data_IF_473189461584
#
_entry.id   IF_473189461584
#
_cell.length_a   1.000
_cell.length_b   1.000
_cell.length_c   1.000
_cell.angle_alpha   90.00
_cell.angle_beta   90.00
_cell.angle_gamma   90.00
#
_symmetry.space_group_name_H-M   'P 1'
#
loop_
_entity.id
_entity.type
_entity.pdbx_description
1 polymer ?
#
# COMPACT_ATOMS: atom_id res chain seq x y z
N UNK A 1 39.33 -5.17 30.10
CA UNK A 1 38.59 -3.68 30.07
C UNK A 1 36.79 -4.43 30.18
N UNK A 2 36.49 -4.21 31.31
CA UNK A 2 34.95 -4.76 31.60
C UNK A 2 34.10 -3.99 30.01
N UNK A 3 33.68 -4.85 29.36
CA UNK A 3 32.76 -5.03 28.27
C UNK A 3 31.41 -4.68 28.94
N UNK A 4 31.22 -3.64 29.48
CA UNK A 4 29.67 -2.95 30.51
C UNK A 4 28.78 -3.07 28.51
N UNK A 5 27.49 -4.19 28.96
CA UNK A 5 26.97 -4.60 28.17
C UNK A 5 25.91 -3.43 27.97
N UNK A 6 25.95 -2.57 26.91
CA UNK A 6 24.56 -1.39 26.87
C UNK A 6 23.64 -2.13 26.39
N UNK A 7 22.67 -1.33 27.51
CA UNK A 7 21.38 -1.27 27.26
C UNK A 7 20.53 -0.81 26.40
N UNK A 8 20.08 -0.95 25.51
CA UNK A 8 18.95 -0.60 24.52
C UNK A 8 18.34 0.89 24.90
N UNK A 9 17.71 0.51 26.47
CA UNK A 9 17.55 2.49 26.94
C UNK A 9 18.22 3.88 26.61
N UNK A 10 20.01 3.62 26.31
CA UNK A 10 20.73 4.83 26.09
C UNK A 10 20.58 4.63 24.91
N UNK A 11 20.06 6.44 24.10
CA UNK A 11 19.90 6.70 23.04
C UNK A 11 20.85 6.76 22.29
N UNK A 12 21.94 6.68 22.73
CA UNK A 12 23.55 6.70 21.53
C UNK A 12 23.71 4.97 21.68
N UNK A 13 22.83 3.88 21.35
CA UNK A 13 22.17 2.36 21.21
C UNK A 13 21.83 1.98 19.57
N UNK A 14 20.80 3.11 19.06
CA UNK A 14 19.93 2.82 18.22
C UNK A 14 20.10 4.39 17.49
N UNK A 15 19.73 4.20 16.12
CA UNK A 15 19.57 5.17 15.24
C UNK A 15 17.94 5.88 15.98
N UNK A 16 18.00 7.28 15.20
CA UNK A 16 16.77 7.98 15.45
C UNK A 16 15.49 7.66 14.53
N UNK A 17 14.97 8.02 14.86
CA UNK A 17 13.54 7.36 13.61
C UNK A 17 13.40 8.07 12.45
N UNK A 18 13.94 9.21 12.68
CA UNK A 18 14.06 9.70 11.49
C UNK A 18 15.23 9.66 10.47
N UNK A 19 16.75 8.86 10.67
CA UNK A 19 17.40 8.10 10.58
C UNK A 19 17.17 7.00 9.75
N UNK A 20 16.31 6.21 10.68
CA UNK A 20 15.55 4.85 9.83
C UNK A 20 14.73 5.16 8.90
N UNK A 21 13.75 5.99 9.04
CA UNK A 21 12.96 6.71 8.07
C UNK A 21 13.53 7.46 6.73
N UNK A 22 14.82 7.61 6.49
CA UNK A 22 15.25 7.97 5.64
C UNK A 22 16.48 6.87 5.15
N UNK A 23 16.76 6.02 5.73
CA UNK A 23 17.23 4.95 5.27
C UNK A 23 15.99 3.81 4.31
N UNK A 24 15.25 3.98 5.10
CA UNK A 24 14.08 3.17 4.39
C UNK A 24 13.63 3.97 3.29
N UNK A 25 13.54 5.22 3.11
CA UNK A 25 13.48 5.85 1.81
C UNK A 25 14.73 5.98 0.50
N UNK A 26 16.01 5.58 0.90
CA UNK A 26 17.01 5.44 0.33
C UNK A 26 17.03 4.40 -0.58
N UNK A 27 16.60 3.12 0.50
CA UNK A 27 16.01 1.42 0.11
C UNK A 27 14.95 1.21 -1.31
N UNK A 28 13.54 2.46 -1.10
CA UNK A 28 12.18 2.57 -1.80
C UNK A 28 12.97 3.30 -3.08
N UNK A 29 14.12 4.54 -2.90
CA UNK A 29 14.43 4.76 -4.08
C UNK A 29 15.43 3.50 -5.01
N UNK A 30 16.05 2.98 -4.84
CA UNK A 30 16.83 1.80 -5.24
C UNK A 30 16.21 0.96 -5.76
N UNK A 31 15.28 0.58 -4.61
CA UNK A 31 13.69 -0.72 -5.95
C UNK A 31 12.96 -0.25 -6.74
N UNK A 32 12.58 0.87 -6.37
CA UNK A 32 11.86 1.93 -7.13
C UNK A 32 13.03 1.75 -8.69
N UNK A 33 13.88 1.94 -9.13
CA UNK A 33 14.91 2.03 -9.88
C UNK A 33 15.24 0.93 -10.24
N UNK A 34 15.42 -0.25 -10.14
CA UNK A 34 15.02 -1.58 -10.69
C UNK A 34 13.68 -1.67 -11.04
N UNK A 35 12.60 -1.33 -10.11
CA UNK A 35 11.52 -1.64 -11.08
C UNK A 35 10.72 -0.87 -12.19
N UNK A 36 11.36 0.62 -12.17
CA UNK A 36 11.42 0.92 -13.54
C UNK A 36 12.44 0.47 -14.51
N UNK A 37 13.54 0.21 -14.18
CA UNK A 37 14.99 -0.85 -15.13
C UNK A 37 13.88 -1.88 -16.11
N UNK A 38 13.30 -2.73 -14.88
CA UNK A 38 12.48 -3.62 -15.64
C UNK A 38 11.09 -3.57 -16.20
N UNK A 39 10.53 -2.42 -15.68
CA UNK A 39 9.50 -2.18 -16.65
C UNK A 39 9.33 -1.57 -18.37
N UNK A 40 10.77 -1.23 -18.50
CA UNK A 40 10.79 -1.34 -20.02
C UNK A 40 11.32 -2.70 -20.56
N UNK A 41 11.37 -4.01 -19.91
CA UNK A 41 11.86 -5.69 -20.41
C UNK A 41 10.82 -6.22 -20.51
N UNK A 42 9.55 -6.21 -19.39
CA UNK A 42 8.43 -6.70 -19.04
C UNK A 42 7.09 -5.76 -18.94
N UNK A 43 6.94 -5.21 -19.56
CA UNK A 43 6.05 -4.02 -19.60
C UNK A 43 4.20 -4.86 -19.72
N UNK A 44 4.24 -5.85 -21.07
CA UNK A 44 3.12 -6.62 -21.29
C UNK A 44 2.80 -7.18 -20.39
N UNK A 45 3.93 -8.43 -19.36
CA UNK A 45 4.33 -9.16 -18.13
C UNK A 45 3.38 -8.39 -17.32
N UNK A 46 3.73 -6.94 -16.81
CA UNK A 46 3.69 -5.99 -16.10
C UNK A 46 1.66 -5.72 -16.29
N UNK A 47 1.34 -5.37 -17.12
CA UNK A 47 0.06 -4.99 -17.62
C UNK A 47 -0.66 -6.36 -17.09
N UNK A 48 -0.28 -7.80 -17.77
CA UNK A 48 -1.13 -8.53 -17.66
C UNK A 48 -1.12 -9.27 -15.96
N UNK A 49 -0.21 -8.82 -15.25
CA UNK A 49 -0.90 -8.96 -14.00
C UNK A 49 -1.80 -8.42 -13.25
N UNK A 50 -2.72 -7.47 -13.80
CA UNK A 50 -3.64 -6.54 -13.56
C UNK A 50 -3.45 -6.12 -11.69
N UNK A 51 -4.58 -6.22 -10.81
CA UNK A 51 -4.42 -6.37 -9.34
C UNK A 51 -3.54 -7.14 -9.12
N UNK A 52 -2.43 -8.08 -9.69
CA UNK A 52 -1.85 -8.77 -8.99
C UNK A 52 -0.59 -8.18 -8.91
N UNK A 53 -0.03 -7.34 -10.11
CA UNK A 53 1.34 -6.14 -9.95
C UNK A 53 1.94 -6.20 -8.56
N UNK A 54 0.90 -5.53 -7.70
CA UNK A 54 2.19 -4.72 -6.36
C UNK A 54 2.82 -6.19 -5.60
N UNK A 55 2.10 -7.52 -5.83
CA UNK A 55 2.92 -8.65 -5.51
C UNK A 55 4.40 -8.81 -6.29
N UNK A 56 4.49 -8.33 -7.16
CA UNK A 56 5.92 -7.87 -7.57
C UNK A 56 6.58 -7.51 -6.68
N UNK A 57 6.35 -6.06 -6.27
CA UNK A 57 7.28 -5.30 -5.74
C UNK A 57 7.25 -6.07 -4.52
N UNK A 58 6.44 -6.50 -3.64
CA UNK A 58 6.38 -7.12 -2.63
C UNK A 58 7.51 -8.31 -2.53
N UNK A 59 7.29 -8.96 -3.59
CA UNK A 59 8.45 -9.98 -3.69
C UNK A 59 10.22 -9.25 -3.80
N UNK A 60 10.06 -8.14 -4.69
CA UNK A 60 11.22 -7.63 -4.77
C UNK A 60 11.57 -6.90 -3.47
N UNK A 61 11.12 -6.20 -2.78
CA UNK A 61 10.97 -5.85 -1.43
C UNK A 61 11.80 -6.97 -0.34
N UNK A 62 10.83 -7.92 -0.21
CA UNK A 62 11.29 -9.03 0.91
C UNK A 62 12.38 -9.59 0.51
N UNK A 63 12.55 -9.98 -0.81
CA UNK A 63 13.61 -10.28 -1.16
C UNK A 63 15.28 -9.43 -1.10
N UNK A 64 15.04 -8.08 -1.13
CA UNK A 64 15.92 -7.30 -0.71
C UNK A 64 16.62 -7.22 0.61
N UNK A 65 15.32 -7.01 1.24
CA UNK A 65 15.64 -6.98 2.97
C UNK A 65 16.14 -8.35 3.55
N UNK A 66 15.77 -9.20 2.89
CA UNK A 66 15.85 -10.68 3.27
C UNK A 66 17.70 -10.72 3.24
N UNK A 67 18.00 -10.84 2.17
CA UNK A 67 19.57 -10.89 1.92
C UNK A 67 20.61 -9.59 2.81
N UNK A 68 19.89 -8.53 1.95
CA UNK A 68 21.09 -7.35 2.83
C UNK A 68 20.60 -6.59 4.87
N UNK A 69 19.73 -7.80 5.52
CA UNK A 69 19.40 -7.40 6.80
C UNK A 69 19.74 -8.65 7.33
N UNK A 70 20.33 -10.23 6.47
CA UNK A 70 20.77 -11.18 6.94
C UNK A 70 22.18 -10.57 7.15
N UNK A 71 22.86 -12.32 7.36
CA UNK A 71 24.69 -12.62 7.91
C UNK A 71 24.82 -12.22 6.73
N UNK A 72 24.42 -12.33 5.56
CA UNK A 72 24.62 -12.11 4.28
C UNK A 72 25.00 -10.61 4.17
N UNK A 73 24.17 -9.54 4.35
CA UNK A 73 24.55 -8.63 4.31
C UNK A 73 25.11 -7.35 5.20
N UNK A 74 25.37 -8.09 6.44
CA UNK A 74 25.66 -8.08 7.71
C UNK A 74 24.60 -7.38 8.52
N UNK A 75 23.63 -7.19 8.17
CA UNK A 75 22.32 -6.67 8.64
C UNK A 75 22.46 -5.37 7.98
N UNK A 76 22.90 -5.20 7.24
CA UNK A 76 22.21 -3.78 6.68
C UNK A 76 22.21 -4.11 5.22
N UNK A 77 20.88 -2.95 4.86
CA UNK A 77 20.58 -2.41 3.35
C UNK A 77 21.34 -1.31 2.71
N UNK A 78 21.59 -0.79 2.28
CA UNK A 78 22.35 -0.10 1.48
C UNK A 78 21.44 1.57 1.69
N UNK A 79 20.22 1.59 2.33
CA UNK A 79 19.91 2.49 3.29
C UNK A 79 20.53 2.87 4.78
N UNK A 80 20.67 1.64 5.02
CA UNK A 80 20.88 1.26 6.57
C UNK A 80 22.42 1.72 6.34
N UNK A 81 23.12 1.44 5.63
CA UNK A 81 24.96 1.58 5.00
C UNK A 81 25.15 3.06 5.52
N UNK A 82 24.02 3.48 5.01
CA UNK A 82 24.05 5.35 4.67
C UNK A 82 23.81 5.85 5.98
N UNK A 83 23.15 5.35 7.04
CA UNK A 83 22.85 5.82 8.67
C UNK A 83 23.85 5.15 9.42
N UNK A 84 24.76 4.45 9.06
CA UNK A 84 25.82 3.55 9.93
C UNK A 84 24.26 2.48 11.07
N UNK A 85 23.76 1.95 10.58
CA UNK A 85 22.68 1.18 11.12
C UNK A 85 22.67 -0.09 10.74
N UNK A 86 22.33 -1.55 11.82
CA UNK A 86 22.67 -2.74 11.56
C UNK A 86 21.01 -3.15 12.21
N UNK A 87 20.45 -4.34 11.71
CA UNK A 87 19.61 -5.26 12.41
C UNK A 87 20.25 -6.52 13.09
N UNK A 88 20.25 -6.68 14.32
CA UNK A 88 20.76 -7.75 14.82
C UNK A 88 19.22 -8.06 15.73
N UNK A 89 19.46 -10.13 16.04
CA UNK A 89 18.78 -10.15 17.16
C UNK A 89 18.92 -9.67 18.35
N UNK A 90 17.91 -10.09 19.60
CA UNK A 90 17.91 -9.40 20.88
C UNK A 90 19.29 -9.51 21.78
N UNK A 91 20.34 -10.47 20.94
CA UNK A 91 21.19 -11.05 21.45
C UNK A 91 22.98 -9.89 20.94
N UNK A 92 22.38 -9.67 19.76
CA UNK A 92 23.54 -8.55 19.23
C UNK A 92 23.86 -9.38 17.67
N UNK A 93 23.68 -10.85 17.63
CA UNK A 93 23.82 -11.60 16.38
C UNK A 93 23.37 -11.13 15.26
N UNK A 94 23.91 -11.45 14.25
CA UNK A 94 23.71 -11.31 13.13
C UNK A 94 22.19 -12.29 12.51
N UNK A 95 21.44 -11.55 11.69
CA UNK A 95 19.85 -12.81 11.65
C UNK A 95 20.52 -13.85 10.33
N UNK A 96 20.12 -14.59 10.39
CA UNK A 96 19.84 -15.95 9.38
C UNK A 96 19.08 -15.48 8.34
N UNK A 97 19.12 -15.89 6.71
CA UNK A 97 18.28 -15.64 6.16
C UNK A 97 17.06 -15.68 6.23
N UNK A 98 16.65 -16.77 7.13
CA UNK A 98 15.45 -17.15 7.06
C UNK A 98 14.39 -16.24 7.91
N UNK A 99 15.46 -15.91 9.36
CA UNK A 99 14.85 -14.82 9.80
C UNK A 99 14.58 -13.32 9.58
N UNK A 100 16.02 -13.09 8.68
CA UNK A 100 15.29 -12.02 8.03
C UNK A 100 14.16 -11.73 7.19
N UNK A 101 14.04 -13.07 6.17
CA UNK A 101 13.12 -13.39 5.81
C UNK A 101 11.52 -13.02 6.09
N UNK A 102 11.39 -13.90 6.70
CA UNK A 102 10.11 -13.43 7.81
C UNK A 102 10.00 -12.29 8.78
N UNK A 103 10.83 -11.56 8.62
CA UNK A 103 10.87 -10.30 9.54
C UNK A 103 10.55 -9.30 8.17
N UNK A 104 11.08 -9.43 6.97
CA UNK A 104 10.32 -8.51 5.73
C UNK A 104 8.91 -8.87 5.53
N UNK A 105 8.78 -9.90 5.49
CA UNK A 105 7.65 -10.28 5.13
C UNK A 105 6.21 -9.63 6.15
N UNK A 106 6.70 -9.92 7.37
CA UNK A 106 5.61 -9.34 7.84
C UNK A 106 5.63 -7.74 7.65
N UNK A 107 6.68 -7.06 7.74
CA UNK A 107 7.05 -5.38 7.68
C UNK A 107 6.28 -5.00 6.11
N UNK A 108 6.25 -5.95 4.95
CA UNK A 108 6.11 -5.49 3.99
C UNK A 108 4.34 -6.21 3.41
N UNK A 109 4.19 -7.01 3.65
CA UNK A 109 2.66 -7.29 3.36
C UNK A 109 1.72 -6.60 3.85
N UNK A 110 1.62 -5.69 4.78
CA UNK A 110 -0.01 -4.82 4.90
C UNK A 110 0.54 -3.39 4.25
N UNK A 111 1.47 -3.14 2.93
CA UNK A 111 1.66 -2.15 2.52
C UNK A 111 1.53 -2.34 0.71
N UNK A 112 1.74 -3.87 0.36
CA UNK A 112 0.98 -4.21 -1.07
C UNK A 112 0.16 -5.35 -1.05
N UNK A 113 -0.27 -6.23 0.41
CA UNK A 113 -1.63 -6.54 -0.41
C UNK A 113 -2.54 -5.71 -0.61
N UNK A 114 -2.87 -4.73 0.30
CA UNK A 114 -3.62 -3.65 0.16
C UNK A 114 -5.09 -3.60 -0.90
N UNK A 115 -4.29 -3.39 -1.74
CA UNK A 115 -4.95 -3.23 -3.52
C UNK A 115 -5.44 -4.16 -3.72
N UNK A 116 -5.02 -5.23 -3.62
CA UNK A 116 -5.66 -6.80 -4.03
C UNK A 116 -6.97 -7.49 -3.45
N UNK A 117 -6.94 -7.10 -2.41
CA UNK A 117 -8.06 -7.43 -1.72
C UNK A 117 -9.69 -6.47 -1.54
N UNK A 118 -9.30 -5.72 -2.11
CA UNK A 118 -10.31 -4.59 -2.36
C UNK A 118 -11.39 -5.09 -3.12
N UNK A 119 -11.48 -5.74 -3.97
CA UNK A 119 -12.47 -6.25 -4.66
C UNK A 119 -13.60 -7.16 -4.69
N UNK A 120 -13.88 -7.25 -3.20
CA UNK A 120 -14.98 -8.27 -2.61
C UNK A 120 -14.89 -7.60 -0.96
N UNK A 121 -16.16 -8.36 -0.48
CA UNK A 121 -16.67 -8.25 0.73
C UNK A 121 -15.36 -8.18 2.00
N UNK A 122 -15.27 -9.83 1.64
CA UNK A 122 -13.81 -10.99 2.75
C UNK A 122 -12.76 -10.26 2.53
N UNK A 123 -12.41 -9.94 1.47
CA UNK A 123 -11.62 -9.06 0.65
C UNK A 123 -11.33 -7.58 1.42
N UNK A 124 -12.20 -6.88 1.84
CA UNK A 124 -12.49 -5.70 2.21
C UNK A 124 -12.08 -5.57 4.04
N UNK A 125 -12.39 -6.73 4.26
CA UNK A 125 -11.96 -6.90 6.10
C UNK A 125 -11.03 -7.65 5.79
N UNK A 126 -10.24 -7.85 5.40
CA UNK A 126 -8.51 -8.36 5.07
C UNK A 126 -7.87 -7.14 4.98
N UNK A 127 -7.87 -6.34 3.79
CA UNK A 127 -7.74 -4.96 3.51
C UNK A 127 -7.54 -4.17 4.79
N UNK A 128 -8.76 -4.05 5.82
CA UNK A 128 -8.79 -4.08 7.25
C UNK A 128 -7.46 -4.22 8.30
N UNK A 129 -7.48 -5.48 7.92
CA UNK A 129 -6.84 -6.13 8.95
C UNK A 129 -5.20 -5.63 8.19
N UNK A 130 -4.71 -5.53 7.20
CA UNK A 130 -3.64 -5.15 6.54
C UNK A 130 -3.01 -3.72 6.92
N UNK A 131 -4.45 -2.71 6.84
CA UNK A 131 -4.07 -1.87 7.48
C UNK A 131 -3.69 -1.43 8.81
N UNK A 132 -4.49 -2.26 9.62
CA UNK A 132 -4.48 -2.38 11.57
C UNK A 132 -2.89 -2.78 11.37
N UNK A 133 -2.35 -3.93 10.83
CA UNK A 133 -1.06 -4.31 11.11
C UNK A 133 0.04 -3.57 10.32
N UNK A 134 -0.46 -2.64 9.33
CA UNK A 134 0.78 -1.63 8.87
C UNK A 134 0.93 -0.60 10.19
N UNK A 135 -0.49 0.07 10.63
CA UNK A 135 -0.54 0.99 11.92
C UNK A 135 -0.05 0.31 13.33
N UNK A 136 0.10 -1.18 13.44
CA UNK A 136 0.35 -1.01 14.69
C UNK A 136 2.04 -1.42 14.37
N UNK A 137 2.40 -1.98 13.22
CA UNK A 137 4.15 -1.67 13.22
C UNK A 137 4.72 -0.21 13.56
N UNK A 138 3.92 0.88 12.81
CA UNK A 138 4.22 2.18 13.34
C UNK A 138 4.30 2.21 14.73
N UNK A 139 3.13 2.13 15.21
CA UNK A 139 2.46 2.38 16.68
C UNK A 139 3.65 1.35 17.82
N UNK A 140 4.11 -0.12 17.44
CA UNK A 140 5.04 -0.57 18.33
C UNK A 140 6.26 0.58 18.57
N UNK A 141 6.73 0.54 17.17
CA UNK A 141 8.05 1.78 16.56
C UNK A 141 8.15 3.03 17.83
N UNK A 142 6.91 3.30 17.94
CA UNK A 142 7.27 4.92 18.62
C UNK A 142 7.14 4.81 19.57
N UNK A 143 6.09 3.59 20.77
CA UNK A 143 6.12 3.34 21.82
C UNK A 143 7.08 2.51 22.98
N UNK A 144 7.63 1.72 22.15
CA UNK A 144 8.99 0.53 22.47
C UNK A 144 9.99 1.32 22.75
N UNK A 145 10.37 1.50 23.95
CA UNK A 145 11.77 1.70 24.34
C UNK A 145 12.98 1.37 23.16
N UNK A 146 12.94 0.05 22.48
CA UNK A 146 13.77 -0.29 21.75
C UNK A 146 13.52 0.62 20.54
N UNK A 147 12.76 1.06 20.05
CA UNK A 147 11.81 1.34 18.90
C UNK A 147 11.68 -0.27 18.42
N UNK A 148 10.94 -1.08 18.52
CA UNK A 148 10.70 -2.75 18.05
C UNK A 148 9.52 -2.07 17.36
N UNK A 149 9.16 -2.25 15.80
CA UNK A 149 7.90 -2.50 15.48
C UNK A 149 7.20 -3.76 15.69
N UNK A 150 6.16 -3.88 14.91
CA UNK A 150 5.39 -5.57 15.20
C UNK A 150 6.64 -6.77 14.71
N UNK A 151 6.75 -6.11 13.52
CA UNK A 151 7.94 -7.22 12.93
C UNK A 151 8.52 -7.39 14.27
N UNK A 152 10.00 -6.71 14.15
CA UNK A 152 10.90 -6.36 15.35
C UNK A 152 10.53 -7.50 16.60
N UNK A 153 9.56 -7.27 17.00
CA UNK A 153 8.77 -8.12 18.42
C UNK A 153 8.49 -9.19 18.16
N UNK A 154 7.95 -10.06 16.87
CA UNK A 154 7.11 -11.20 16.68
C UNK A 154 8.59 -11.84 16.19
N UNK A 155 9.66 -11.38 15.29
CA UNK A 155 11.08 -12.23 15.17
C UNK A 155 12.03 -12.25 16.28
N UNK A 156 12.11 -11.45 17.98
CA UNK A 156 12.52 -11.35 18.13
C UNK A 156 14.13 -10.44 17.84
N UNK A 157 14.05 -9.81 17.06
CA UNK A 157 15.10 -8.42 16.54
C UNK A 157 14.96 -7.24 16.84
N UNK A 158 15.90 -6.42 16.42
CA UNK A 158 15.84 -5.06 16.90
C UNK A 158 17.11 -4.43 15.72
N UNK A 159 17.08 -2.37 15.93
CA UNK A 159 17.69 -2.49 14.86
C UNK A 159 19.02 -0.77 15.27
N UNK A 160 19.63 -1.11 15.58
CA UNK A 160 21.09 -0.44 16.30
C UNK A 160 22.01 -0.11 15.60
N UNK A 161 23.22 1.31 15.96
CA UNK A 161 24.16 1.80 15.40
C UNK A 161 25.14 0.15 15.15
N UNK A 162 25.77 0.57 13.60
CA UNK A 162 27.02 -1.01 13.16
C UNK A 162 27.71 -0.94 14.31
N UNK A 163 28.52 0.07 14.75
CA UNK A 163 29.42 -0.20 15.89
C UNK A 163 29.34 -0.60 17.22
N UNK A 164 27.96 -1.18 17.67
CA UNK A 164 27.44 -1.72 18.67
C UNK A 164 27.27 -3.15 18.37
N UNK A 165 28.88 -3.92 19.53
CA UNK A 165 28.91 -5.69 19.11
C UNK A 165 27.84 -6.15 20.06
N UNK A 166 27.43 -5.59 21.28
CA UNK A 166 26.85 -6.17 22.36
C UNK A 166 25.79 -5.49 22.79
N UNK A 167 24.81 -6.03 22.58
CA UNK A 167 23.36 -5.83 22.89
C UNK A 167 22.26 -6.03 24.39
N UNK A 168 21.51 -5.72 25.25
CA UNK A 168 20.64 -6.58 25.88
C UNK A 168 19.55 -5.64 26.42
N UNK A 169 18.35 -6.27 25.71
CA UNK A 169 17.14 -6.11 25.88
C UNK A 169 15.82 -6.77 26.72
N UNK A 170 15.97 -5.74 27.83
CA UNK A 170 15.16 -6.32 28.77
C UNK A 170 13.59 -6.33 27.94
N UNK A 171 13.35 -7.15 27.66
CA UNK A 171 11.96 -7.50 27.02
C UNK A 171 10.68 -6.78 28.11
N UNK A 172 10.43 -7.03 29.65
CA UNK A 172 9.72 -6.89 29.98
C UNK A 172 9.60 -5.42 30.66
N UNK A 173 11.01 -4.84 30.73
CA UNK A 173 10.68 -2.91 30.80
C UNK A 173 11.00 -2.26 29.58
N UNK A 174 10.91 -2.94 28.34
CA UNK A 174 11.09 -2.30 26.51
C UNK A 174 9.90 -1.61 26.55
N UNK A 175 8.54 -1.39 26.91
CA UNK A 175 7.66 -0.91 27.02
C UNK A 175 7.87 0.62 27.68
N UNK A 176 7.41 1.51 26.49
CA UNK A 176 7.04 2.49 27.77
C UNK A 176 5.80 2.74 28.52
N UNK A 177 5.86 3.95 29.52
CA UNK A 177 4.64 3.89 30.09
C UNK A 177 3.22 4.27 29.53
N UNK A 178 3.56 4.86 28.21
CA UNK A 178 2.17 5.01 27.43
C UNK A 178 1.57 4.06 26.69
N UNK A 179 1.70 2.96 27.16
CA UNK A 179 0.62 1.92 26.69
C UNK A 179 -0.61 2.02 26.65
N UNK A 180 -1.47 2.68 27.53
CA UNK A 180 -2.88 2.88 27.42
C UNK A 180 -3.39 3.94 26.20
N UNK A 181 -2.43 4.90 25.24
CA UNK A 181 -2.94 5.44 24.63
C UNK A 181 -3.26 5.04 23.53
N UNK A 182 -1.80 3.95 23.39
CA UNK A 182 -1.89 3.40 21.71
C UNK A 182 -3.05 2.31 21.44
N UNK A 183 -3.46 1.62 22.85
CA UNK A 183 -4.98 0.43 22.60
C UNK A 183 -5.97 1.66 22.11
N UNK A 184 -5.90 2.31 23.10
CA UNK A 184 -6.83 3.15 22.38
C UNK A 184 -7.38 4.43 21.56
N UNK A 185 -6.03 4.09 20.76
CA UNK A 185 -6.02 5.11 19.46
C UNK A 185 -6.48 3.98 17.94
N UNK A 186 -5.79 2.58 18.63
CA UNK A 186 -6.02 1.32 17.80
C UNK A 186 -7.46 1.38 17.73
N UNK A 187 -7.76 1.20 19.23
CA UNK A 187 -9.51 0.56 19.33
C UNK A 187 -10.39 1.62 18.70
N UNK A 188 -9.71 2.60 18.50
CA UNK A 188 -10.77 4.12 17.96
C UNK A 188 -10.46 4.33 16.32
N UNK A 189 -9.57 4.00 15.75
CA UNK A 189 -9.38 3.80 14.37
C UNK A 189 -10.15 2.37 14.01
N UNK A 190 -9.70 0.87 14.77
CA UNK A 190 -10.98 0.05 14.40
C UNK A 190 -12.87 0.28 14.46
N UNK A 191 -12.88 1.21 15.28
CA UNK A 191 -14.50 1.81 15.41
C UNK A 191 -14.62 2.98 14.89
N UNK A 192 -13.59 3.48 13.77
CA UNK A 192 -14.30 4.78 12.85
C UNK A 192 -14.20 3.92 11.71
N UNK A 193 -13.04 2.82 11.23
CA UNK A 193 -13.26 2.29 9.85
C UNK A 193 -14.33 1.36 10.17
N UNK A 194 -14.81 0.74 11.03
CA UNK A 194 -15.88 -0.53 11.03
C UNK A 194 -17.36 0.34 10.46
N UNK A 195 -17.32 1.49 11.34
CA UNK A 195 -18.65 2.64 11.05
C UNK A 195 -18.46 3.43 9.33
N UNK A 196 -17.19 3.57 9.03
CA UNK A 196 -17.00 4.40 7.70
C UNK A 196 -17.28 2.74 6.81
N UNK A 197 -16.75 2.06 7.09
CA UNK A 197 -17.12 0.55 6.36
C UNK A 197 -19.08 0.34 5.67
N UNK A 198 -19.75 0.36 7.34
CA UNK A 198 -21.01 0.07 7.18
C UNK A 198 -21.53 1.37 6.19
N UNK A 199 -20.81 2.32 6.41
CA UNK A 199 -21.98 3.66 5.44
C UNK A 199 -20.91 3.45 4.17
N UNK A 200 -19.37 2.92 3.73
CA UNK A 200 -19.43 3.06 2.13
C UNK A 200 -19.92 1.64 1.35
N UNK A 201 -19.78 0.48 1.93
CA UNK A 201 -20.59 -0.99 1.55
C UNK A 201 -22.33 -0.78 1.07
N UNK A 202 -22.85 -0.33 2.26
CA UNK A 202 -24.56 -0.33 1.76
C UNK A 202 -24.65 0.77 0.56
N UNK A 203 -23.16 1.39 -0.62
CA UNK A 203 -23.70 2.23 -1.49
C UNK A 203 -22.82 1.26 -2.33
N UNK A 204 -22.57 0.33 -2.47
CA UNK A 204 -21.74 -0.69 -3.14
C UNK A 204 -22.52 -1.48 -3.48
N UNK A 205 -23.21 -2.31 -3.02
CA UNK A 205 -24.37 -3.56 -3.01
C UNK A 205 -25.35 -3.00 -4.45
N UNK A 206 -25.95 -1.69 -4.56
CA UNK A 206 -26.27 -1.59 -6.25
C UNK A 206 -26.06 -1.74 -7.39
N UNK A 207 -24.19 -1.57 -7.14
CA UNK A 207 -23.11 -1.21 -8.18
C UNK A 207 -23.18 -2.86 -9.07
N UNK A 208 -22.67 -3.55 -8.15
CA UNK A 208 -22.01 -5.10 -8.31
C UNK A 208 -23.06 -5.66 -10.17
N UNK A 209 -24.15 -5.48 -10.45
CA UNK A 209 -24.99 -6.03 -11.54
C UNK A 209 -23.66 -5.13 -12.62
N UNK A 210 -23.93 -3.78 -12.57
CA UNK A 210 -23.29 -3.11 -13.54
C UNK A 210 -22.05 -3.61 -13.82
N UNK A 211 -21.19 -3.73 -12.73
CA UNK A 211 -19.61 -4.02 -12.84
C UNK A 211 -19.34 -5.37 -13.93
N UNK A 212 -20.37 -5.91 -13.44
CA UNK A 212 -20.40 -7.54 -13.77
C UNK A 212 -20.69 -7.20 -15.61
N UNK A 213 -21.56 -6.75 -15.67
CA UNK A 213 -21.81 -6.37 -17.07
C UNK A 213 -20.60 -6.10 -18.09
N UNK A 214 -19.86 -5.15 -17.29
CA UNK A 214 -18.89 -4.53 -17.80
C UNK A 214 -17.69 -4.93 -17.84
N UNK A 215 -17.28 -6.07 -17.38
CA UNK A 215 -16.44 -6.98 -17.34
C UNK A 215 -17.06 -8.24 -18.25
N UNK A 216 -17.82 -8.05 -19.10
CA UNK A 216 -18.02 -9.02 -19.84
C UNK A 216 -17.48 -8.38 -21.25
N UNK A 217 -17.50 -7.14 -21.11
CA UNK A 217 -16.86 -6.54 -22.66
C UNK A 217 -15.16 -7.05 -22.49
N UNK A 218 -15.05 -7.63 -24.11
CA UNK A 218 -13.87 -8.44 -24.27
C UNK A 218 -12.58 -7.57 -24.08
N UNK A 219 -12.56 -6.11 -24.61
CA UNK A 219 -11.76 -5.30 -24.28
C UNK A 219 -11.45 -4.65 -23.08
N UNK A 220 -12.43 -4.74 -21.92
CA UNK A 220 -12.20 -4.98 -20.71
C UNK A 220 -11.38 -5.65 -19.96
N UNK A 221 -10.30 -5.17 -19.63
CA UNK A 221 -9.47 -6.64 -18.48
C UNK A 221 -10.43 -6.41 -17.08
N UNK A 222 -10.52 -5.48 -16.37
CA UNK A 222 -11.30 -5.60 -15.28
C UNK A 222 -11.79 -3.92 -15.02
N UNK A 223 -13.14 -3.88 -14.28
CA UNK A 223 -13.46 -2.38 -13.63
C UNK A 223 -12.53 -2.12 -12.40
N UNK A 224 -11.96 -0.65 -12.05
CA UNK A 224 -11.07 -0.72 -10.81
C UNK A 224 -11.98 0.03 -10.13
N UNK A 225 -12.85 0.91 -10.57
CA UNK A 225 -13.79 1.74 -9.99
C UNK A 225 -15.04 1.99 -10.30
N UNK A 226 -16.28 1.63 -9.99
CA UNK A 226 -17.58 2.43 -10.04
C UNK A 226 -18.23 2.99 -8.66
N UNK A 227 -18.23 4.01 -8.76
CA UNK A 227 -19.18 4.90 -7.55
C UNK A 227 -19.98 5.78 -8.09
N UNK A 228 -21.07 6.23 -7.35
CA UNK A 228 -21.78 7.61 -6.79
C UNK A 228 -21.72 8.12 -5.90
N UNK A 229 -21.02 9.51 -6.28
CA UNK A 229 -20.42 10.34 -5.59
C UNK A 229 -21.13 11.98 -6.07
N UNK A 230 -21.28 12.77 -4.89
CA UNK A 230 -21.47 14.35 -4.89
C UNK A 230 -20.27 15.02 -4.51
N UNK A 231 -20.42 16.26 -5.57
CA UNK A 231 -18.99 16.49 -5.32
C UNK A 231 -19.53 18.42 -5.94
N UNK A 232 -18.99 19.40 -5.29
CA UNK A 232 -19.15 20.56 -4.71
C UNK A 232 -18.23 21.06 -5.83
N UNK A 233 -18.96 21.66 -6.70
CA UNK A 233 -17.77 22.44 -8.38
C UNK A 233 -18.13 24.14 -7.70
N UNK A 234 -16.96 25.19 -7.51
CA UNK A 234 -16.70 26.16 -7.75
C UNK A 234 -16.38 26.75 -9.20
N UNK A 235 -16.61 27.20 -10.04
CA UNK A 235 -16.52 27.96 -11.36
C UNK A 235 -16.84 29.25 -11.39
N UNK A 236 -15.45 29.87 -11.34
CA UNK A 236 -15.37 31.42 -11.42
C UNK A 236 -16.04 32.39 -10.81
N UNK A 237 -16.10 32.37 -9.89
CA UNK A 237 -16.68 32.78 -8.28
C UNK A 237 -18.03 33.23 -8.23
N UNK A 238 -18.58 31.82 -8.68
CA UNK A 238 -19.86 31.77 -8.37
C UNK A 238 -19.89 30.81 -7.68
N UNK A 239 -21.61 30.74 -6.58
CA UNK A 239 -21.95 30.14 -5.49
C UNK A 239 -21.48 28.73 -6.12
N UNK A 240 -21.06 27.61 -4.71
CA UNK A 240 -20.62 26.26 -5.05
C UNK A 240 -22.02 25.55 -5.29
N UNK A 241 -22.46 25.21 -6.41
CA UNK A 241 -23.19 23.95 -6.93
C UNK A 241 -22.93 22.75 -6.48
N UNK A 242 -23.72 21.79 -6.24
CA UNK A 242 -23.62 20.62 -5.83
C UNK A 242 -23.66 19.40 -7.52
N UNK A 243 -23.02 18.66 -7.76
CA UNK A 243 -23.36 17.62 -8.84
C UNK A 243 -23.39 16.48 -8.38
N UNK A 244 -24.14 15.79 -8.47
CA UNK A 244 -24.22 14.19 -8.47
C UNK A 244 -23.64 13.46 -9.87
N UNK A 245 -22.51 12.37 -9.49
CA UNK A 245 -22.00 12.24 -10.26
C UNK A 245 -21.65 10.50 -10.13
N UNK A 246 -21.59 9.91 -11.29
CA UNK A 246 -21.47 8.36 -11.71
C UNK A 246 -19.80 8.10 -11.93
N UNK A 247 -18.71 8.37 -11.03
CA UNK A 247 -17.53 7.51 -11.94
C UNK A 247 -17.31 6.40 -12.43
N UNK A 248 -16.95 5.97 -13.27
CA UNK A 248 -16.77 4.67 -13.53
C UNK A 248 -15.37 4.32 -14.78
N UNK A 249 -14.17 3.44 -13.67
CA UNK A 249 -12.89 3.74 -14.13
C UNK A 249 -13.08 2.12 -14.59
N UNK A 250 -12.00 2.01 -15.50
CA UNK A 250 -12.05 0.67 -16.12
C UNK A 250 -10.30 0.59 -16.65
N UNK A 251 -9.94 -0.62 -16.74
CA UNK A 251 -8.73 -1.01 -17.49
C UNK A 251 -9.18 -1.94 -18.54
N UNK A 252 -8.06 -1.13 -19.75
CA UNK A 252 -7.82 -1.76 -20.86
C UNK A 252 -6.62 -2.39 -21.07
N UNK A 253 -7.36 -3.68 -22.32
CA UNK A 253 -6.46 -4.77 -22.59
C UNK A 253 -5.07 -4.01 -23.52
N UNK A 254 -5.77 -3.17 -24.04
CA UNK A 254 -4.91 -2.39 -25.34
C UNK A 254 -4.63 -0.94 -25.05
N UNK A 255 -3.45 -0.61 -25.41
CA UNK A 255 -3.12 1.04 -25.57
C UNK A 255 -3.88 2.20 -26.72
N UNK A 256 -4.36 0.69 -27.28
CA UNK A 256 -4.61 1.71 -28.84
C UNK A 256 -6.31 2.61 -28.14
N UNK A 257 -7.00 2.10 -27.13
CA UNK A 257 -7.93 2.62 -26.41
C UNK A 257 -7.79 4.18 -25.95
N UNK A 258 -6.23 4.15 -25.41
CA UNK A 258 -6.34 5.44 -25.18
C UNK A 258 -5.29 6.55 -26.30
N UNK A 259 -5.19 6.16 -27.51
CA UNK A 259 -4.36 6.84 -28.59
C UNK A 259 -5.38 6.98 -29.14
N UNK A 260 -6.21 6.69 -29.82
CA UNK A 260 -7.36 6.47 -31.03
C UNK A 260 -8.67 7.06 -29.62
N UNK A 261 -9.57 8.24 -30.48
CA UNK A 261 -10.25 9.40 -29.92
C UNK A 261 -10.97 8.45 -29.95
N UNK A 262 -11.62 7.71 -31.11
CA UNK A 262 -12.77 6.66 -32.40
C UNK A 262 -12.92 5.62 -31.19
N UNK A 263 -11.51 4.94 -30.56
CA UNK A 263 -11.67 3.38 -30.05
C UNK A 263 -12.33 3.99 -28.56
N UNK A 264 -12.23 5.12 -28.12
CA UNK A 264 -12.01 5.41 -26.50
C UNK A 264 -13.47 6.15 -26.17
N UNK A 265 -13.63 6.52 -27.42
CA UNK A 265 -15.48 7.17 -27.55
C UNK A 265 -16.25 5.98 -27.72
N UNK A 266 -15.83 4.48 -28.59
CA UNK A 266 -16.88 3.41 -29.18
C UNK A 266 -16.80 2.74 -27.46
N UNK A 267 -15.41 2.85 -27.24
CA UNK A 267 -16.23 2.14 -26.01
C UNK A 267 -16.84 2.39 -24.17
N UNK A 268 -16.30 3.86 -24.38
CA UNK A 268 -16.86 4.49 -23.48
C UNK A 268 -18.37 4.49 -23.17
N UNK A 269 -19.13 4.72 -25.04
CA UNK A 269 -20.20 4.63 -25.40
C UNK A 269 -20.61 3.26 -24.53
N UNK A 270 -20.19 2.09 -24.94
CA UNK A 270 -20.76 0.99 -24.74
C UNK A 270 -20.86 0.83 -23.37
N UNK A 271 -19.97 1.32 -22.46
CA UNK A 271 -19.82 1.48 -20.96
C UNK A 271 -20.77 2.52 -20.19
N UNK A 272 -21.26 3.56 -20.96
CA UNK A 272 -22.03 4.10 -20.62
C UNK A 272 -23.68 3.49 -20.73
N UNK A 273 -23.82 2.65 -21.59
CA UNK A 273 -25.27 2.10 -22.04
C UNK A 273 -25.54 1.15 -20.78
N UNK A 274 -24.55 0.26 -20.74
CA UNK A 274 -24.42 -0.68 -19.62
C UNK A 274 -24.88 0.08 -18.28
N UNK A 275 -24.04 1.44 -17.85
CA UNK A 275 -24.50 1.86 -16.76
C UNK A 275 -25.89 2.15 -16.57
N UNK A 276 -26.55 2.68 -17.42
CA UNK A 276 -28.19 3.25 -17.91
C UNK A 276 -28.61 2.50 -17.31
N UNK A 277 -28.10 1.02 -17.96
CA UNK A 277 -29.38 -0.07 -18.24
C UNK A 277 -29.01 -0.81 -16.38
N UNK A 278 -28.30 -1.07 -15.88
CA UNK A 278 -28.07 -1.71 -14.81
C UNK A 278 -27.91 -0.88 -13.18
N UNK A 279 -27.63 0.65 -13.61
CA UNK A 279 -27.94 1.39 -12.76
C UNK A 279 -29.00 2.67 -12.72
N UNK A 280 -30.16 2.35 -11.55
CA UNK A 280 -31.35 3.46 -12.02
C UNK A 280 -30.80 4.40 -11.79
N UNK A 281 -29.92 5.03 -10.74
CA UNK A 281 -29.76 6.22 -10.24
C UNK A 281 -28.84 7.04 -11.15
N UNK A 282 -28.73 6.87 -12.56
CA UNK A 282 -27.79 6.94 -13.80
C UNK A 282 -28.85 7.71 -14.36
N UNK A 283 -29.63 7.83 -14.35
CA UNK A 283 -30.89 8.63 -14.83
C UNK A 283 -31.27 10.09 -14.35
N UNK A 284 -30.91 9.81 -12.68
CA UNK A 284 -30.94 11.09 -11.87
C UNK A 284 -29.47 11.58 -11.79
N UNK A 285 -28.39 11.31 -12.46
CA UNK A 285 -27.04 12.13 -11.70
C UNK A 285 -27.03 13.14 -13.02
N UNK A 286 -26.09 13.88 -12.52
CA UNK A 286 -25.89 15.48 -13.47
C UNK A 286 -24.67 14.86 -14.50
N UNK A 287 -23.86 14.11 -14.21
CA UNK A 287 -22.35 13.73 -15.12
C UNK A 287 -22.36 11.89 -14.66
N UNK A 288 -22.04 11.53 -15.98
CA UNK A 288 -21.20 10.18 -15.47
C UNK A 288 -19.74 10.22 -16.52
N UNK A 289 -19.07 9.54 -15.89
CA UNK A 289 -17.67 9.80 -16.25
C UNK A 289 -16.96 8.60 -16.37
N UNK A 290 -16.72 8.14 -17.92
CA UNK A 290 -16.14 6.96 -18.19
C UNK A 290 -14.56 7.32 -18.32
N UNK A 291 -14.05 6.63 -17.14
CA UNK A 291 -12.67 7.02 -17.50
C UNK A 291 -11.66 5.18 -17.71
N UNK A 292 -11.10 5.40 -19.19
CA UNK A 292 -10.58 4.28 -19.58
C UNK A 292 -8.95 4.37 -18.84
N UNK A 293 -8.57 2.84 -18.57
CA UNK A 293 -6.52 3.20 -18.06
C UNK A 293 -6.02 2.10 -18.66
N UNK A 294 -4.95 2.08 -19.31
CA UNK A 294 -3.91 1.40 -19.43
C UNK A 294 -2.63 1.22 -18.75
N UNK A 295 -1.93 0.52 -18.20
CA UNK A 295 -0.79 0.53 -17.73
C UNK A 295 -0.76 -0.66 -16.42
N UNK A 296 0.11 -0.40 -15.74
CA UNK A 296 0.39 -1.20 -14.82
C UNK A 296 0.68 -1.00 -13.47
N UNK A 297 0.67 -1.23 -12.05
CA UNK A 297 1.09 -1.16 -11.22
C UNK A 297 1.54 -2.51 -9.87
N UNK A 298 3.17 -2.13 -10.20
CA UNK A 298 4.41 -3.53 -9.42
C UNK A 298 4.35 -2.88 -7.79
N UNK A 299 3.60 -2.02 -7.74
CA UNK A 299 3.77 -1.43 -6.17
C UNK A 299 5.30 -0.47 -5.79
N UNK A 300 6.40 -1.19 -6.52
CA UNK A 300 7.40 -0.36 -6.30
C UNK A 300 7.50 0.40 -7.27
N UNK A 301 7.21 0.68 -9.00
CA UNK A 301 6.90 1.21 -10.14
C UNK A 301 5.43 1.17 -10.42
N UNK A 302 4.89 2.24 -11.22
CA UNK A 302 3.67 2.08 -12.28
C UNK A 302 4.06 3.02 -13.39
N UNK A 303 2.86 2.67 -14.25
CA UNK A 303 3.03 3.27 -15.58
C UNK A 303 1.32 3.54 -16.00
N UNK A 304 0.78 3.98 -16.10
CA UNK A 304 -0.42 4.37 -15.57
C UNK A 304 -1.28 5.37 -17.13
N UNK A 305 -1.43 5.37 -18.50
CA UNK A 305 -2.02 7.00 -19.25
C UNK A 305 -3.56 6.24 -18.95
N UNK A 306 -4.29 7.15 -18.92
CA UNK A 306 -5.98 7.51 -18.94
C UNK A 306 -6.66 8.23 -19.85
N UNK A 307 -7.77 8.02 -20.42
CA UNK A 307 -8.72 9.44 -21.24
C UNK A 307 -9.80 9.01 -20.07
N UNK A 308 -10.68 10.00 -20.46
CA UNK A 308 -11.95 10.71 -20.12
C UNK A 308 -13.12 10.64 -20.61
N UNK A 309 -13.91 10.48 -20.51
CA UNK A 309 -15.15 10.70 -21.25
C UNK A 309 -16.41 11.36 -20.78
N UNK A 310 -16.76 12.42 -20.56
CA UNK A 310 -18.04 12.96 -19.84
C UNK A 310 -19.24 12.67 -20.42
N UNK A 311 -20.48 12.27 -19.86
CA UNK A 311 -21.69 12.54 -20.32
C UNK A 311 -22.39 13.39 -19.60
N UNK A 312 -22.62 14.45 -20.14
CA UNK A 312 -23.45 15.60 -19.04
C UNK A 312 -24.95 15.38 -19.46
N UNK A 313 -26.00 15.30 -18.87
CA UNK A 313 -27.17 15.43 -19.10
C UNK A 313 -28.07 16.76 -19.84
#
# INVERSE_FOLDING_TARGET
MNEESLSISNKATRPSLFKRLLALIVDTIIISLIGFATSFLFEDFYVSLGNLGPLVGLIFMVLYFSIFQSEIGKGQSIGKRAIEAKVTDINGNLLTFKQAFLRATILFIPFYLDSVFLISEVGFYFSLLLNLAGLAIIYFMLINISRRGLHDILMKTTVVNADISEITIDEENDKSKKKTIGITVLTGVLVVTSVFFNSFYNGFTDLREARTEIEKIEEVSYVNGLSITNSTRIINDESPFNLSLILVSVKVNDESYLDFEEYSNDLSDQIYSVVQQEVPEANDVDEVNVTLTYGYDIGIWNHKRTTTKTYER
#
